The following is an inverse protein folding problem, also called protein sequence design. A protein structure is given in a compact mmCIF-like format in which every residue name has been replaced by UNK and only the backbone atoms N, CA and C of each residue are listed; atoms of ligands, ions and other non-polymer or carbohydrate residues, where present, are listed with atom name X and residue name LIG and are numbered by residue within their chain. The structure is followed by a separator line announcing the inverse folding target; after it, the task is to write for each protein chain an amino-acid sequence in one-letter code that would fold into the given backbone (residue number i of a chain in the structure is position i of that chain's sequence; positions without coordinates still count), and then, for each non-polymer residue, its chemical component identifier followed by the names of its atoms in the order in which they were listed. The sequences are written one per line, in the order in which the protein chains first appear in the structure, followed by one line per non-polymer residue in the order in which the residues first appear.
data_IF_670882139366
#
_entry.id   IF_670882139366
#
_cell.length_a   1.000
_cell.length_b   1.000
_cell.length_c   1.000
_cell.angle_alpha   90.00
_cell.angle_beta   90.00
_cell.angle_gamma   90.00
#
_symmetry.space_group_name_H-M   'P 1'
#
loop_
_entity.id
_entity.type
_entity.pdbx_description
1 polymer ?
#
# COMPACT_ATOMS: atom_id res chain seq x y z
N UNK A 1 23.17 -24.07 33.88
CA UNK A 1 22.21 -24.25 32.95
C UNK A 1 21.87 -25.09 32.15
N UNK A 2 20.93 -26.14 31.45
CA UNK A 2 21.12 -26.97 30.45
C UNK A 2 21.25 -26.39 29.07
N UNK A 3 21.98 -27.18 28.37
CA UNK A 3 22.33 -26.64 27.32
C UNK A 3 20.54 -26.25 26.30
N UNK A 4 19.61 -27.18 26.79
CA UNK A 4 18.46 -27.48 26.23
C UNK A 4 17.55 -25.74 26.74
N UNK A 5 17.66 -25.31 27.89
CA UNK A 5 17.59 -23.93 28.37
C UNK A 5 18.14 -22.35 27.49
N UNK A 6 19.63 -23.02 26.76
CA UNK A 6 20.23 -21.85 25.88
C UNK A 6 19.56 -21.95 24.75
N UNK A 7 19.46 -23.28 24.30
CA UNK A 7 18.98 -22.74 22.45
C UNK A 7 17.30 -22.99 22.60
N UNK A 8 16.63 -22.81 23.54
CA UNK A 8 15.18 -22.57 23.68
C UNK A 8 15.14 -21.12 24.02
N UNK A 9 16.22 -20.35 24.74
CA UNK A 9 16.43 -18.71 24.83
C UNK A 9 16.61 -18.28 23.31
N UNK A 10 17.60 -18.51 22.78
CA UNK A 10 18.09 -18.35 21.64
C UNK A 10 16.80 -18.20 20.59
N UNK A 11 16.00 -19.70 20.30
CA UNK A 11 15.45 -19.49 19.48
C UNK A 11 13.95 -18.61 19.60
N UNK A 12 13.62 -18.49 20.79
CA UNK A 12 13.16 -17.61 21.35
C UNK A 12 13.25 -16.17 21.24
N UNK A 13 14.46 -15.88 21.03
CA UNK A 13 15.15 -14.74 20.56
C UNK A 13 15.22 -14.21 19.07
N UNK A 14 15.37 -15.27 17.81
CA UNK A 14 15.19 -15.34 16.98
C UNK A 14 13.23 -15.06 16.47
N UNK A 15 12.59 -15.80 17.27
CA UNK A 15 11.63 -15.95 16.92
C UNK A 15 10.75 -14.17 16.96
N UNK A 16 11.05 -13.82 18.11
CA UNK A 16 10.84 -11.91 18.59
C UNK A 16 11.86 -11.45 17.12
N UNK A 17 13.28 -11.60 16.75
CA UNK A 17 13.33 -10.43 15.60
C UNK A 17 12.70 -11.07 14.62
N UNK A 18 12.42 -12.28 14.11
CA UNK A 18 11.50 -12.43 13.06
C UNK A 18 10.14 -11.72 13.12
N UNK A 19 9.58 -11.64 14.00
CA UNK A 19 7.96 -10.94 14.31
C UNK A 19 8.40 -9.47 14.74
N UNK A 20 9.33 -9.18 14.83
CA UNK A 20 9.92 -7.35 14.69
C UNK A 20 10.10 -6.98 13.02
N UNK A 21 10.91 -7.86 12.19
CA UNK A 21 11.18 -7.48 10.98
C UNK A 21 10.01 -7.48 10.08
N UNK A 22 9.12 -8.75 10.47
CA UNK A 22 7.61 -9.00 9.89
C UNK A 22 6.81 -7.94 10.03
N UNK A 23 6.76 -7.30 11.33
CA UNK A 23 5.85 -6.18 11.34
C UNK A 23 6.18 -5.13 11.12
N UNK A 24 7.45 -4.76 11.19
CA UNK A 24 8.46 -3.77 10.57
C UNK A 24 8.12 -3.43 8.69
N UNK A 25 8.25 -4.51 8.32
CA UNK A 25 7.72 -4.24 6.90
C UNK A 25 6.37 -4.34 6.81
N UNK A 26 5.09 -4.34 7.41
CA UNK A 26 3.91 -4.46 7.68
C UNK A 26 3.80 -3.07 7.96
N UNK A 27 4.31 -2.22 8.76
CA UNK A 27 4.24 -0.73 9.02
C UNK A 27 5.00 0.03 7.91
N UNK A 28 5.99 -0.26 7.30
CA UNK A 28 6.73 0.75 7.04
C UNK A 28 6.53 0.75 5.53
N UNK A 29 6.12 -0.64 4.81
CA UNK A 29 6.30 -1.48 3.70
C UNK A 29 4.99 -1.01 2.78
N UNK A 30 3.94 -2.14 3.42
CA UNK A 30 2.65 -2.47 3.03
C UNK A 30 1.41 -1.58 3.28
N UNK A 31 1.67 -1.26 4.74
CA UNK A 31 0.45 -0.07 4.55
C UNK A 31 0.90 1.16 4.24
N UNK A 32 1.52 2.16 3.75
CA UNK A 32 1.76 3.23 3.10
C UNK A 32 1.66 2.65 1.72
N UNK A 33 2.41 1.65 1.35
CA UNK A 33 1.84 1.37 -0.07
C UNK A 33 0.08 1.48 -0.68
N UNK A 34 -0.52 0.42 0.29
CA UNK A 34 -2.24 0.50 0.24
C UNK A 34 -2.77 1.90 0.61
N UNK A 35 -2.26 2.68 1.16
CA UNK A 35 -2.68 3.96 1.63
C UNK A 35 -2.66 5.11 0.23
N UNK A 36 -1.52 5.18 -0.18
CA UNK A 36 -0.65 5.80 -1.45
C UNK A 36 -1.71 5.42 -2.47
N UNK A 37 -2.29 4.50 -2.81
CA UNK A 37 -3.01 4.08 -4.00
C UNK A 37 -4.17 4.02 -4.13
N UNK A 38 -4.53 4.09 -2.72
CA UNK A 38 -5.66 4.51 -2.34
C UNK A 38 -6.13 6.29 -2.36
N UNK A 39 -5.22 6.88 -2.02
CA UNK A 39 -4.70 8.42 -2.43
C UNK A 39 -4.79 8.66 -4.00
N UNK A 40 -4.21 7.84 -4.91
CA UNK A 40 -4.21 8.17 -6.02
C UNK A 40 -5.26 7.84 -6.99
N UNK A 41 -6.20 6.84 -6.51
CA UNK A 41 -7.49 6.72 -7.05
C UNK A 41 -8.27 7.48 -6.84
N UNK A 42 -8.59 7.98 -5.43
CA UNK A 42 -9.06 8.99 -5.02
C UNK A 42 -8.71 9.98 -5.85
N UNK A 43 -7.53 10.71 -6.28
CA UNK A 43 -7.04 11.94 -7.07
C UNK A 43 -7.90 11.28 -8.42
N UNK A 44 -7.56 10.15 -9.03
CA UNK A 44 -8.18 10.10 -10.24
C UNK A 44 -9.98 9.87 -10.28
N UNK A 45 -10.60 9.68 -9.54
CA UNK A 45 -11.83 9.65 -8.81
C UNK A 45 -12.08 11.28 -9.71
N UNK A 46 -11.52 11.67 -8.83
CA UNK A 46 -11.59 13.35 -8.64
C UNK A 46 -11.49 14.04 -10.10
N UNK A 47 -10.77 13.47 -10.58
CA UNK A 47 -9.97 14.19 -12.18
C UNK A 47 -11.60 13.54 -12.92
N UNK A 48 -11.49 12.36 -12.98
CA UNK A 48 -12.62 12.41 -13.46
C UNK A 48 -14.42 13.07 -13.93
N UNK A 49 -14.47 13.35 -12.43
CA UNK A 49 -15.46 14.22 -12.39
C UNK A 49 -15.30 15.31 -13.02
N UNK A 50 -14.11 16.11 -12.42
CA UNK A 50 -13.71 17.58 -13.01
C UNK A 50 -13.70 17.30 -14.71
N UNK A 51 -13.01 16.57 -15.43
CA UNK A 51 -12.90 16.59 -17.00
C UNK A 51 -14.21 16.20 -17.31
N UNK A 52 -15.21 15.47 -16.92
CA UNK A 52 -16.05 14.81 -16.98
C UNK A 52 -17.45 16.86 -16.99
N UNK A 53 -16.96 17.41 -15.83
CA UNK A 53 -18.01 18.71 -15.89
C UNK A 53 -16.88 19.50 -17.10
N UNK A 54 -15.81 19.86 -17.29
CA UNK A 54 -14.99 20.10 -18.34
C UNK A 54 -15.30 20.17 -20.06
N UNK A 55 -16.06 19.01 -20.41
CA UNK A 55 -16.35 18.35 -21.37
C UNK A 55 -18.00 19.01 -21.10
N UNK A 56 -18.74 19.18 -20.42
CA UNK A 56 -20.08 19.68 -20.38
C UNK A 56 -19.76 21.30 -20.56
N UNK A 57 -18.77 22.06 -20.12
CA UNK A 57 -18.39 23.42 -20.68
C UNK A 57 -18.27 23.27 -21.70
N UNK A 58 -17.18 22.44 -22.24
CA UNK A 58 -17.24 22.51 -23.66
C UNK A 58 -18.24 22.27 -24.71
N UNK A 59 -19.28 21.48 -23.83
CA UNK A 59 -20.26 21.15 -25.49
C UNK A 59 -21.30 22.54 -25.10
N UNK A 60 -21.58 23.52 -24.09
CA UNK A 60 -22.08 24.51 -24.04
C UNK A 60 -21.10 25.36 -25.01
N UNK A 61 -20.56 25.67 -24.67
CA UNK A 61 -19.32 26.59 -25.70
C UNK A 61 -19.43 26.31 -27.37
N UNK A 62 -19.57 25.09 -27.24
CA UNK A 62 -19.41 24.64 -28.74
C UNK A 62 -20.89 25.12 -29.52
N UNK A 63 -22.33 24.75 -28.86
CA UNK A 63 -23.29 25.41 -29.21
C UNK A 63 -23.23 26.79 -29.32
N UNK A 64 -22.83 27.71 -28.59
CA UNK A 64 -22.66 29.28 -28.49
C UNK A 64 -21.61 29.57 -29.56
N UNK A 65 -21.08 28.73 -30.26
CA UNK A 65 -19.86 29.15 -31.17
C UNK A 65 -20.35 28.82 -32.01
N UNK A 66 -21.61 27.76 -32.52
CA UNK A 66 -22.06 27.28 -33.60
C UNK A 66 -23.54 28.55 -34.13
N UNK A 67 -24.09 28.50 -33.02
CA UNK A 67 -25.47 29.57 -32.96
C UNK A 67 -24.67 31.33 -33.22
N UNK A 68 -23.76 31.66 -32.67
CA UNK A 68 -22.58 32.88 -32.50
C UNK A 68 -22.20 33.00 -34.25
N UNK A 69 -21.65 32.39 -34.89
CA UNK A 69 -20.70 31.89 -35.63
C UNK A 69 -22.37 31.60 -37.21
N UNK A 70 -23.59 32.38 -36.88
CA UNK A 70 -24.59 32.22 -37.69
C UNK A 70 -25.04 33.43 -38.23
N UNK A 71 -25.04 33.25 -40.00
CA UNK A 71 -25.58 34.80 -40.87
C UNK A 71 -26.92 34.94 -40.06
N UNK A 72 -27.73 33.96 -39.77
CA UNK A 72 -29.29 34.52 -39.55
C UNK A 72 -28.77 35.53 -37.86
N UNK A 73 -28.26 34.49 -36.93
CA UNK A 73 -28.33 35.31 -35.63
C UNK A 73 -27.23 36.72 -35.74
N UNK A 74 -26.23 37.26 -37.01
CA UNK A 74 -26.01 38.41 -36.91
C UNK A 74 -26.87 39.20 -37.79
N UNK A 75 -27.72 38.85 -38.51
CA UNK A 75 -29.06 39.45 -38.94
C UNK A 75 -29.82 39.85 -37.94
N UNK A 76 -30.25 38.85 -36.91
CA UNK A 76 -31.39 39.05 -35.94
C UNK A 76 -30.31 40.37 -34.96
N UNK A 77 -29.28 39.67 -34.64
CA UNK A 77 -28.37 41.39 -33.52
C UNK A 77 -28.90 42.39 -34.31
N UNK A 78 -28.75 42.75 -35.29
CA UNK A 78 -29.41 44.21 -36.72
C UNK A 78 -30.77 44.21 -36.21
N UNK A 79 -31.42 43.94 -36.02
CA UNK A 79 -32.93 43.61 -36.23
C UNK A 79 -33.69 43.66 -37.42
N UNK A 80 -32.74 42.82 -38.54
CA UNK A 80 -32.75 42.59 -39.64
C UNK A 80 -34.02 41.49 -40.14
N UNK A 81 -33.88 40.47 -38.48
CA UNK A 81 -34.74 39.49 -38.94
C UNK A 81 -35.39 38.98 -37.60
N UNK A 82 -36.66 39.73 -37.14
CA UNK A 82 -37.26 39.64 -36.17
C UNK A 82 -37.67 38.17 -36.10
N UNK A 83 -38.23 37.81 -37.01
CA UNK A 83 -39.07 36.22 -37.06
C UNK A 83 -38.00 35.27 -36.10
N UNK A 84 -36.48 35.36 -36.04
CA UNK A 84 -35.41 34.45 -36.07
C UNK A 84 -36.17 34.07 -34.31
N UNK A 85 -36.65 34.45 -32.92
CA UNK A 85 -37.19 34.00 -32.33
C UNK A 85 -38.24 33.27 -32.35
N UNK A 86 -38.74 33.21 -33.33
CA UNK A 86 -39.69 32.49 -33.59
C UNK A 86 -39.48 30.87 -34.24
N UNK A 87 -38.16 31.08 -35.00
CA UNK A 87 -38.06 29.72 -35.73
C UNK A 87 -36.72 29.28 -35.14
N UNK A 88 -35.99 30.32 -34.15
CA UNK A 88 -34.66 29.56 -33.65
C UNK A 88 -34.98 29.32 -32.09
N UNK A 89 -35.21 30.08 -31.46
CA UNK A 89 -35.39 30.46 -30.17
C UNK A 89 -36.46 30.12 -29.30
N UNK A 90 -37.45 28.83 -29.93
CA UNK A 90 -38.31 28.27 -28.87
C UNK A 90 -38.05 27.49 -28.21
N UNK A 91 -39.00 27.04 -26.97
CA UNK A 91 -39.00 25.91 -26.21
C UNK A 91 -38.51 25.20 -26.24
N UNK A 92 -38.68 24.31 -27.50
CA UNK A 92 -38.13 22.99 -27.69
C UNK A 92 -36.66 23.08 -28.26
N UNK A 93 -36.08 24.20 -28.47
CA UNK A 93 -34.73 24.48 -28.47
C UNK A 93 -33.96 24.21 -27.81
N UNK A 94 -34.43 24.72 -25.88
CA UNK A 94 -33.83 24.47 -24.92
C UNK A 94 -33.67 23.04 -24.12
N UNK A 95 -34.80 22.36 -24.74
CA UNK A 95 -34.11 20.66 -25.03
C UNK A 95 -33.49 20.00 -25.84
N UNK A 96 -34.07 20.36 -26.98
CA UNK A 96 -32.93 20.01 -28.37
C UNK A 96 -31.29 19.85 -27.88
N UNK A 97 -31.03 21.64 -27.84
CA UNK A 97 -29.43 21.70 -27.22
C UNK A 97 -28.97 21.43 -26.05
N UNK A 98 -30.34 20.90 -25.27
CA UNK A 98 -29.79 20.21 -23.79
C UNK A 98 -29.54 21.91 -22.83
N UNK A 99 -29.83 22.72 -22.90
CA UNK A 99 -29.79 24.14 -22.11
C UNK A 99 -30.60 24.43 -21.85
N UNK A 100 -30.56 25.45 -20.09
CA UNK A 100 -31.63 25.70 -19.66
C UNK A 100 -31.35 27.30 -19.68
N UNK A 101 -30.21 27.87 -20.38
CA UNK A 101 -30.05 29.95 -20.34
C UNK A 101 -29.84 29.61 -21.79
N UNK A 102 -29.92 30.65 -22.78
CA UNK A 102 -29.61 31.51 -23.70
C UNK A 102 -30.10 32.88 -23.83
N UNK A 103 -28.63 33.55 -23.60
CA UNK A 103 -28.87 35.24 -24.11
C UNK A 103 -28.20 35.51 -25.56
N UNK A 104 -28.61 36.61 -26.17
CA UNK A 104 -28.41 37.20 -27.47
C UNK A 104 -27.68 38.73 -26.94
N UNK A 105 -26.66 39.23 -27.08
CA UNK A 105 -26.02 40.60 -26.81
C UNK A 105 -25.60 41.42 -28.18
N UNK A 106 -26.11 42.52 -28.08
CA UNK A 106 -25.60 43.50 -28.98
C UNK A 106 -24.21 43.70 -29.13
N UNK A 107 -23.56 44.35 -30.14
CA UNK A 107 -22.30 45.06 -30.02
C UNK A 107 -21.95 46.58 -29.15
N UNK A 108 -22.84 46.64 -28.60
CA UNK A 108 -23.27 47.48 -26.99
C UNK A 108 -23.21 46.57 -25.66
N UNK A 109 -23.35 44.73 -25.75
CA UNK A 109 -23.44 44.59 -24.67
C UNK A 109 -25.09 44.80 -24.27
N UNK A 110 -25.84 44.72 -25.09
CA UNK A 110 -27.10 45.26 -24.22
C UNK A 110 -27.52 44.19 -25.00
N UNK A 111 -28.58 43.53 -24.00
CA UNK A 111 -29.84 42.12 -24.27
C UNK A 111 -30.61 42.79 -25.55
N UNK A 112 -30.42 41.85 -26.62
CA UNK A 112 -31.42 41.80 -27.73
C UNK A 112 -32.12 40.39 -27.39
N UNK A 113 -32.24 39.67 -26.83
CA UNK A 113 -33.04 38.41 -26.08
C UNK A 113 -32.48 37.61 -25.38
N UNK A 114 -33.03 37.19 -24.28
CA UNK A 114 -32.09 36.50 -23.20
C UNK A 114 -33.22 35.47 -22.13
N UNK A 115 -33.54 34.35 -21.93
CA UNK A 115 -34.53 33.55 -21.47
C UNK A 115 -33.56 32.30 -21.01
N UNK A 116 -34.01 32.04 -19.40
CA UNK A 116 -33.97 31.31 -19.17
C UNK A 116 -35.31 30.08 -18.76
N UNK A 117 -35.12 28.66 -19.13
CA UNK A 117 -36.41 27.95 -19.00
C UNK A 117 -35.90 26.62 -18.74
N UNK A 118 -36.69 26.45 -17.92
CA UNK A 118 -36.73 25.28 -16.87
C UNK A 118 -37.67 23.87 -17.67
N UNK A 119 -37.09 23.18 -18.62
CA UNK A 119 -37.28 21.85 -19.21
C UNK A 119 -38.48 21.10 -18.73
N UNK A 120 -37.90 20.57 -17.44
CA UNK A 120 -38.81 19.88 -16.57
C UNK A 120 -40.10 20.09 -15.47
N UNK A 121 -39.92 21.71 -15.74
CA UNK A 121 -41.53 22.66 -15.29
C UNK A 121 -41.99 22.96 -16.47
N UNK A 122 -41.16 23.14 -17.69
CA UNK A 122 -42.10 23.83 -18.46
C UNK A 122 -41.82 25.40 -18.25
N UNK A 123 -41.33 25.82 -17.54
CA UNK A 123 -40.97 27.24 -17.04
C UNK A 123 -40.44 27.91 -17.30
N UNK A 124 -40.65 29.38 -17.68
CA UNK A 124 -39.45 30.66 -17.94
C UNK A 124 -38.98 30.35 -16.37
N UNK A 125 -37.46 31.09 -16.26
CA UNK A 125 -37.05 31.25 -14.84
C UNK A 125 -36.53 32.59 -14.97
N UNK A 126 -36.86 33.40 -13.83
CA UNK A 126 -36.32 34.79 -13.56
C UNK A 126 -35.42 34.92 -12.72
N UNK A 127 -34.04 34.76 -13.01
CA UNK A 127 -32.86 34.74 -12.11
C UNK A 127 -31.64 35.92 -12.17
N UNK A 128 -32.29 37.03 -11.53
CA UNK A 128 -31.82 38.45 -11.46
C UNK A 128 -30.51 38.49 -11.51
N UNK A 129 -29.76 37.65 -10.93
CA UNK A 129 -27.99 38.02 -10.51
C UNK A 129 -26.90 37.01 -12.14
N UNK A 130 -27.66 35.88 -12.40
CA UNK A 130 -27.24 35.86 -13.67
C UNK A 130 -27.51 36.80 -14.90
N UNK A 131 -28.82 37.62 -14.85
CA UNK A 131 -28.70 38.65 -16.15
C UNK A 131 -28.30 39.48 -15.56
N UNK A 132 -28.00 40.44 -14.63
CA UNK A 132 -27.03 41.20 -13.88
C UNK A 132 -25.67 40.66 -14.42
N UNK A 133 -24.89 39.47 -14.47
CA UNK A 133 -23.78 39.09 -14.85
C UNK A 133 -23.52 38.97 -16.11
N UNK A 134 -24.60 38.70 -16.53
CA UNK A 134 -24.01 38.39 -18.26
C UNK A 134 -24.24 39.80 -18.94
N UNK A 135 -25.08 40.97 -18.11
CA UNK A 135 -24.55 42.76 -18.58
C UNK A 135 -23.51 43.31 -18.56
N UNK A 136 -23.12 42.96 -17.21
CA UNK A 136 -22.18 43.70 -16.32
C UNK A 136 -20.83 43.76 -17.92
N UNK A 137 -20.71 44.67 -18.29
CA UNK A 137 -19.35 45.12 -19.05
C UNK A 137 -18.08 44.48 -18.29
N UNK A 138 -18.02 44.78 -16.73
CA UNK A 138 -16.59 43.89 -16.03
C UNK A 138 -16.37 42.29 -16.24
N UNK A 139 -18.07 41.69 -16.26
CA UNK A 139 -18.01 40.24 -16.59
C UNK A 139 -17.00 39.52 -17.36
N UNK A 140 -16.22 40.33 -18.16
CA UNK A 140 -15.32 39.73 -19.30
C UNK A 140 -15.98 38.50 -20.30
N UNK A 141 -17.12 38.44 -20.19
CA UNK A 141 -18.20 37.53 -21.55
C UNK A 141 -18.14 38.35 -22.83
N UNK A 142 -18.18 39.68 -22.81
CA UNK A 142 -18.39 40.20 -24.19
C UNK A 142 -16.76 40.45 -24.94
N UNK A 143 -15.71 39.77 -24.09
CA UNK A 143 -14.48 40.55 -24.04
C UNK A 143 -13.57 38.88 -24.76
N UNK A 144 -13.30 39.14 -25.97
CA UNK A 144 -13.01 38.09 -26.99
C UNK A 144 -11.61 38.76 -27.44
N UNK A 145 -10.55 37.56 -26.83
CA UNK A 145 -8.96 38.48 -27.65
C UNK A 145 -9.02 38.34 -29.14
N UNK A 146 -9.57 36.68 -29.85
CA UNK A 146 -9.68 36.84 -30.90
C UNK A 146 -10.83 35.87 -31.31
N UNK A 147 -10.87 35.62 -32.74
CA UNK A 147 -12.48 35.35 -32.95
C UNK A 147 -12.70 33.68 -32.80
N UNK A 148 -11.97 33.10 -32.28
CA UNK A 148 -11.92 31.61 -32.06
C UNK A 148 -11.93 31.30 -30.75
N UNK A 149 -11.92 32.58 -29.86
CA UNK A 149 -11.99 32.09 -28.18
C UNK A 149 -13.26 32.94 -27.74
N UNK A 150 -13.89 31.95 -26.70
CA UNK A 150 -14.35 32.34 -26.29
C UNK A 150 -14.11 31.96 -24.50
N UNK A 151 -15.34 32.74 -23.87
CA UNK A 151 -15.46 32.74 -22.19
C UNK A 151 -16.42 32.05 -22.21
N UNK A 152 -15.85 30.43 -20.94
CA UNK A 152 -15.91 29.72 -20.77
C UNK A 152 -16.02 29.29 -19.16
N UNK A 153 -16.72 28.63 -18.38
CA UNK A 153 -16.31 28.18 -17.19
C UNK A 153 -18.08 28.57 -16.11
N UNK A 154 -17.92 28.49 -15.06
CA UNK A 154 -18.91 28.17 -13.46
C UNK A 154 -19.19 29.02 -13.26
N UNK A 155 -20.42 29.56 -13.29
CA UNK A 155 -21.26 31.02 -12.44
C UNK A 155 -22.18 30.61 -11.71
N UNK A 156 -21.82 30.82 -10.45
CA UNK A 156 -22.73 30.64 -9.37
C UNK A 156 -23.77 31.31 -9.23
N UNK A 157 -25.07 30.60 -9.06
CA UNK A 157 -26.43 31.40 -9.13
C UNK A 157 -26.86 31.40 -7.99
N UNK A 158 -28.10 32.05 -8.31
CA UNK A 158 -29.02 32.20 -6.95
C UNK A 158 -30.45 30.74 -7.12
N UNK A 159 -29.97 30.15 -8.01
CA UNK A 159 -30.81 28.95 -8.19
C UNK A 159 -29.97 27.37 -8.13
N UNK A 160 -28.56 27.56 -9.06
CA UNK A 160 -27.96 26.16 -8.88
C UNK A 160 -26.63 26.65 -9.53
N UNK A 161 -25.33 25.96 -9.56
CA UNK A 161 -24.47 26.34 -10.56
C UNK A 161 -24.77 25.63 -11.99
N UNK A 162 -24.33 27.27 -12.61
CA UNK A 162 -24.19 26.85 -14.37
C UNK A 162 -23.21 26.82 -14.86
N UNK A 163 -23.14 25.93 -15.74
CA UNK A 163 -22.12 26.29 -16.92
C UNK A 163 -22.21 27.19 -18.07
N UNK A 164 -21.67 27.92 -17.86
CA UNK A 164 -21.92 29.41 -19.10
C UNK A 164 -20.86 29.56 -19.81
N UNK A 165 -21.07 29.51 -21.33
CA UNK A 165 -20.15 29.79 -22.43
C UNK A 165 -20.34 31.06 -22.91
N UNK A 166 -19.86 31.97 -23.53
CA UNK A 166 -20.04 32.89 -24.41
C UNK A 166 -19.03 32.84 -25.49
N UNK A 167 -19.65 33.38 -26.74
CA UNK A 167 -18.94 33.68 -28.28
C UNK A 167 -19.60 34.56 -29.03
N UNK A 168 -18.35 35.04 -29.81
CA UNK A 168 -18.87 36.05 -30.52
C UNK A 168 -19.89 36.11 -31.39
N UNK A 169 -20.94 37.00 -31.64
CA UNK A 169 -21.76 37.37 -32.99
C UNK A 169 -20.69 37.70 -33.98
N UNK A 170 -20.56 37.13 -34.90
CA UNK A 170 -20.38 36.92 -36.21
C UNK A 170 -20.71 36.48 -38.14
N UNK A 171 -20.54 36.74 -39.11
CA UNK A 171 -20.58 36.12 -39.94
C UNK A 171 -19.64 34.55 -40.09
N UNK A 172 -20.58 33.51 -40.95
CA UNK A 172 -20.58 32.39 -41.18
C UNK A 172 -18.74 32.26 -41.55
N UNK A 173 -18.60 32.88 -42.38
CA UNK A 173 -17.48 32.91 -43.07
C UNK A 173 -15.85 33.26 -41.79
N UNK A 174 -16.47 33.77 -40.56
CA UNK A 174 -15.70 34.68 -39.56
C UNK A 174 -14.97 35.67 -40.17
N UNK A 175 -15.69 36.41 -41.22
CA UNK A 175 -15.14 37.68 -41.90
C UNK A 175 -15.88 39.02 -41.01
N UNK A 176 -15.01 39.91 -41.07
CA UNK A 176 -16.04 41.33 -40.75
C UNK A 176 -15.39 41.59 -39.13
N UNK A 177 -16.17 42.50 -38.41
CA UNK A 177 -16.44 42.68 -37.03
C UNK A 177 -16.91 41.51 -35.90
N UNK A 178 -16.65 41.56 -35.15
CA UNK A 178 -17.50 41.21 -34.27
C UNK A 178 -18.45 41.99 -33.58
N UNK A 179 -20.23 41.49 -33.79
CA UNK A 179 -21.38 42.32 -33.73
C UNK A 179 -22.24 42.21 -32.39
N UNK A 180 -21.81 40.99 -31.66
CA UNK A 180 -22.46 41.05 -30.45
C UNK A 180 -22.04 39.47 -29.81
N UNK A 181 -22.87 39.15 -28.97
CA UNK A 181 -22.41 37.99 -27.90
C UNK A 181 -23.43 36.74 -28.03
N UNK A 182 -22.90 35.57 -28.18
CA UNK A 182 -23.89 34.68 -28.07
C UNK A 182 -23.46 34.08 -26.86
N UNK A 183 -24.62 33.81 -25.83
CA UNK A 183 -24.27 33.06 -24.58
C UNK A 183 -25.43 31.88 -24.55
N UNK A 184 -24.70 30.98 -23.94
CA UNK A 184 -25.66 29.95 -24.05
C UNK A 184 -24.96 29.48 -22.12
N UNK A 185 -26.14 28.41 -21.05
CA UNK A 185 -26.42 28.17 -20.16
C UNK A 185 -26.80 26.96 -19.53
N UNK A 186 -26.29 25.96 -18.57
CA UNK A 186 -27.02 25.06 -18.45
C UNK A 186 -26.31 24.99 -16.77
N UNK A 187 -27.41 24.55 -16.26
CA UNK A 187 -27.51 24.52 -14.59
C UNK A 187 -26.75 22.68 -14.43
N UNK A 188 -26.23 22.99 -13.35
CA UNK A 188 -25.64 21.67 -13.00
C UNK A 188 -26.19 21.42 -10.89
N UNK A 189 -28.02 20.98 -11.98
CA UNK A 189 -28.69 20.95 -11.00
C UNK A 189 -28.59 19.44 -10.22
N UNK A 190 -29.45 19.32 -9.36
CA UNK A 190 -29.41 17.71 -9.02
C UNK A 190 -29.58 16.28 -10.40
N UNK A 191 -30.42 16.67 -10.82
CA UNK A 191 -30.90 16.00 -12.20
C UNK A 191 -29.53 15.91 -12.67
N UNK A 192 -28.89 16.76 -13.21
CA UNK A 192 -27.17 16.65 -13.55
C UNK A 192 -26.27 15.91 -13.42
N UNK A 193 -26.05 16.42 -12.05
CA UNK A 193 -25.66 15.57 -10.94
C UNK A 193 -25.74 14.55 -11.29
N UNK A 194 -26.55 13.64 -11.00
CA UNK A 194 -27.16 12.10 -11.06
C UNK A 194 -26.60 11.79 -12.46
N UNK A 195 -27.02 12.18 -13.77
CA UNK A 195 -26.18 12.05 -15.14
C UNK A 195 -24.88 11.76 -14.83
N UNK A 196 -24.10 13.02 -14.63
CA UNK A 196 -22.64 13.15 -14.24
C UNK A 196 -22.35 11.49 -13.28
N UNK A 197 -22.87 11.31 -12.22
CA UNK A 197 -22.35 10.66 -11.18
C UNK A 197 -22.96 8.99 -12.23
N UNK A 198 -24.00 8.83 -13.54
CA UNK A 198 -24.26 7.72 -14.08
C UNK A 198 -22.93 7.63 -14.79
N UNK A 199 -22.71 8.82 -15.71
CA UNK A 199 -21.78 8.89 -16.72
C UNK A 199 -20.18 8.31 -16.03
N UNK A 200 -19.74 8.56 -14.88
CA UNK A 200 -18.52 8.45 -14.06
C UNK A 200 -18.47 7.09 -13.56
N UNK A 201 -19.92 6.82 -12.99
CA UNK A 201 -20.04 5.51 -11.68
C UNK A 201 -19.09 5.95 -10.84
N UNK A 202 -19.34 7.76 -10.71
CA UNK A 202 -19.09 7.94 -9.17
C UNK A 202 -20.07 8.62 -8.69
N UNK A 203 -19.99 8.81 -6.65
CA UNK A 203 -21.21 9.26 -6.27
C UNK A 203 -20.16 10.96 -6.01
N UNK A 204 -20.98 12.23 -6.45
CA UNK A 204 -20.34 13.32 -6.99
C UNK A 204 -21.61 14.23 -6.29
N UNK A 205 -21.21 15.07 -5.26
CA UNK A 205 -22.08 16.15 -4.70
C UNK A 205 -21.07 18.10 -5.15
N UNK A 206 -21.80 18.76 -5.17
CA UNK A 206 -21.82 19.81 -6.04
C UNK A 206 -22.20 21.12 -5.20
N UNK A 207 -21.35 21.76 -4.40
CA UNK A 207 -21.71 22.94 -3.30
C UNK A 207 -20.96 24.22 -3.80
N UNK A 208 -22.34 24.67 -3.49
CA UNK A 208 -21.37 26.67 -3.35
C UNK A 208 -20.13 26.04 -2.70
N UNK A 209 -19.12 27.23 -2.65
CA UNK A 209 -18.29 27.44 -1.54
C UNK A 209 -18.76 27.48 0.00
N UNK A 210 -19.19 29.04 -0.17
CA UNK A 210 -19.92 29.33 0.75
C UNK A 210 -21.27 29.23 1.18
N UNK A 211 -21.75 27.88 0.86
CA UNK A 211 -22.83 27.32 1.02
C UNK A 211 -23.35 26.92 2.65
N UNK A 212 -24.22 27.08 3.54
CA UNK A 212 -24.27 26.65 4.73
C UNK A 212 -24.33 25.19 5.02
N UNK A 213 -25.29 24.66 3.81
CA UNK A 213 -25.12 22.91 3.37
C UNK A 213 -24.24 22.34 3.35
N UNK A 214 -22.59 22.76 3.10
CA UNK A 214 -21.42 22.23 3.31
C UNK A 214 -21.23 21.55 4.43
N UNK A 215 -20.57 19.99 4.51
CA UNK A 215 -20.11 19.28 5.60
C UNK A 215 -19.20 20.14 6.22
N UNK A 216 -19.09 20.92 7.74
CA UNK A 216 -17.78 21.03 8.52
C UNK A 216 -16.69 20.69 7.96
N UNK A 217 -16.68 19.09 8.25
CA UNK A 217 -15.55 18.05 7.83
C UNK A 217 -14.88 19.00 6.41
N UNK A 218 -16.14 19.02 5.32
CA UNK A 218 -15.67 19.96 3.96
C UNK A 218 -15.24 21.20 4.42
N UNK A 219 -15.42 21.46 4.97
CA UNK A 219 -14.86 23.51 5.17
C UNK A 219 -13.56 23.25 5.97
N UNK A 220 -13.39 22.90 6.72
CA UNK A 220 -12.11 22.75 7.64
C UNK A 220 -10.76 21.93 6.29
N UNK A 221 -11.33 20.72 5.71
CA UNK A 221 -10.10 20.43 4.86
C UNK A 221 -9.86 21.32 3.61
N UNK A 222 -10.71 22.32 3.24
CA UNK A 222 -10.90 23.54 2.06
C UNK A 222 -10.03 24.81 2.94
N UNK A 223 -10.00 24.97 3.99
CA UNK A 223 -9.33 25.65 4.69
C UNK A 223 -7.51 25.20 4.75
N UNK A 224 -7.36 24.18 4.45
CA UNK A 224 -6.02 23.45 4.93
C UNK A 224 -5.25 23.45 2.93
N UNK A 225 -6.36 23.57 1.99
CA UNK A 225 -5.98 23.85 0.71
C UNK A 225 -5.20 25.33 0.27
N UNK A 226 -3.75 25.06 0.10
CA UNK A 226 -2.98 25.89 0.03
C UNK A 226 -2.73 26.41 -1.48
N UNK A 227 -3.15 25.51 -2.26
CA UNK A 227 -3.30 25.55 -3.93
C UNK A 227 -4.21 24.94 -4.64
N UNK A 228 -4.47 25.93 -5.29
CA UNK A 228 -5.80 25.16 -6.42
C UNK A 228 -5.88 24.35 -6.90
N UNK A 229 -4.94 23.40 -7.28
CA UNK A 229 -4.60 21.96 -7.81
C UNK A 229 -4.79 20.34 -7.03
N UNK A 230 -4.78 21.19 -5.47
CA UNK A 230 -4.34 19.59 -4.83
C UNK A 230 -6.25 19.08 -3.93
N UNK A 231 -5.81 17.63 -4.66
CA UNK A 231 -7.07 17.09 -4.28
C UNK A 231 -6.67 16.97 -2.76
N UNK A 232 -7.32 17.27 -2.10
CA UNK A 232 -7.90 16.45 -0.55
C UNK A 232 -8.84 15.61 -0.12
N UNK A 233 -8.53 14.97 0.43
CA UNK A 233 -9.20 13.37 0.98
C UNK A 233 -9.31 13.32 2.65
N UNK A 234 -10.63 13.30 2.60
CA UNK A 234 -11.15 13.01 4.12
C UNK A 234 -11.77 11.36 4.43
N UNK A 235 -11.07 10.79 5.70
CA UNK A 235 -11.10 9.63 5.82
C UNK A 235 -12.65 9.91 6.47
N UNK A 236 -13.79 9.19 6.22
CA UNK A 236 -15.12 9.44 6.84
C UNK A 236 -15.18 8.21 8.44
N UNK A 237 -14.76 6.65 7.34
CA UNK A 237 -14.72 5.59 7.98
C UNK A 237 -13.97 4.63 7.09
N UNK A 238 -13.72 3.24 7.60
CA UNK A 238 -13.31 1.82 7.10
C UNK A 238 -13.80 1.86 5.69
N UNK A 239 -15.00 2.52 5.20
CA UNK A 239 -15.42 2.00 3.80
C UNK A 239 -15.44 2.89 2.99
N UNK A 240 -15.36 4.26 3.35
CA UNK A 240 -15.72 5.34 2.48
C UNK A 240 -14.71 6.37 2.62
N UNK A 241 -13.96 6.99 1.77
CA UNK A 241 -13.02 7.91 1.73
C UNK A 241 -13.90 8.94 0.89
N UNK A 242 -14.18 10.02 0.70
CA UNK A 242 -13.69 11.73 0.12
C UNK A 242 -12.86 11.98 -0.46
N UNK A 243 -13.00 12.60 -1.57
CA UNK A 243 -11.95 13.40 -2.55
C UNK A 243 -12.52 14.29 -2.89
N UNK A 244 -12.26 15.90 -2.18
CA UNK A 244 -12.54 16.69 -2.47
C UNK A 244 -11.49 17.94 -2.92
N UNK A 245 -12.20 18.70 -4.02
CA UNK A 245 -11.67 19.56 -4.95
C UNK A 245 -12.38 20.89 -4.76
N UNK A 246 -11.70 22.02 -5.45
CA UNK A 246 -12.33 23.14 -6.16
C UNK A 246 -12.64 23.52 -8.12
N UNK A 247 -13.56 23.65 -8.10
CA UNK A 247 -13.52 24.23 -9.24
C UNK A 247 -13.51 25.76 -10.08
N UNK A 248 -12.59 26.22 -10.62
CA UNK A 248 -12.69 27.79 -10.83
C UNK A 248 -14.30 28.16 -11.42
N UNK A 249 -14.57 29.75 -10.75
CA UNK A 249 -15.29 30.52 -11.68
C UNK A 249 -15.23 31.12 -12.42
N UNK A 250 -15.91 31.87 -12.89
CA UNK A 250 -16.11 32.99 -13.86
C UNK A 250 -15.85 34.35 -13.21
N UNK A 251 -16.44 34.15 -12.38
CA UNK A 251 -16.14 35.48 -11.24
C UNK A 251 -14.42 35.69 -10.07
N UNK A 252 -14.78 34.10 -10.06
CA UNK A 252 -13.67 33.91 -8.52
C UNK A 252 -13.08 32.55 -9.15
N UNK A 253 -11.79 32.68 -8.76
CA UNK A 253 -10.80 31.52 -8.95
C UNK A 253 -11.22 30.11 -8.31
N UNK A 254 -12.31 30.44 -7.24
CA UNK A 254 -13.48 28.89 -6.49
C UNK A 254 -14.78 29.26 -7.00
N UNK A 255 -15.07 28.84 -7.93
CA UNK A 255 -16.54 28.87 -7.87
C UNK A 255 -17.73 27.51 -6.95
N UNK A 256 -17.05 26.54 -7.35
CA UNK A 256 -17.71 25.16 -6.70
C UNK A 256 -17.00 24.28 -5.79
N UNK A 257 -17.09 23.60 -4.54
CA UNK A 257 -16.60 22.68 -4.11
C UNK A 257 -17.17 21.43 -4.63
N UNK A 258 -16.32 20.25 -5.29
CA UNK A 258 -16.68 18.98 -5.66
C UNK A 258 -16.28 18.14 -4.23
N UNK A 259 -17.52 17.20 -4.07
CA UNK A 259 -17.44 16.13 -3.42
C UNK A 259 -17.19 14.77 -4.50
N UNK A 260 -15.94 13.43 -4.07
CA UNK A 260 -16.11 12.31 -4.81
C UNK A 260 -16.01 11.59 -3.88
N UNK A 261 -17.75 10.72 -3.71
CA UNK A 261 -17.29 9.59 -2.89
C UNK A 261 -16.95 7.83 -3.28
N UNK A 262 -15.76 7.43 -2.50
CA UNK A 262 -15.56 6.22 -2.83
C UNK A 262 -15.12 5.05 -1.69
N UNK A 263 -15.22 4.11 -2.05
CA UNK A 263 -15.36 2.73 -1.54
C UNK A 263 -14.16 2.60 -1.28
N UNK A 264 -13.76 2.42 0.10
CA UNK A 264 -12.50 2.12 0.54
C UNK A 264 -12.25 0.96 0.60
N UNK A 265 -12.17 -0.24 -1.09
CA UNK A 265 -12.04 -1.17 -0.92
C UNK A 265 -10.70 -1.83 -1.21
N UNK A 266 -9.73 -0.74 -1.46
CA UNK A 266 -8.22 -0.62 -1.67
C UNK A 266 -7.89 -1.11 -0.08
N UNK A 267 -8.46 -0.40 0.88
CA UNK A 267 -7.98 -0.15 2.47
C UNK A 267 -8.47 -1.21 2.94
N UNK A 268 -9.75 -2.35 2.52
CA UNK A 268 -10.19 -3.02 2.99
C UNK A 268 -9.46 -4.66 2.92
N UNK A 269 -8.78 -4.57 1.31
CA UNK A 269 -8.10 -5.34 0.62
C UNK A 269 -6.74 -5.52 0.99
N UNK A 270 -5.86 -4.00 1.58
CA UNK A 270 -4.36 -4.00 2.11
C UNK A 270 -4.99 -4.52 3.66
N UNK A 271 -5.77 -4.04 4.91
CA UNK A 271 -5.89 -5.01 5.85
C UNK A 271 -6.40 -6.24 5.54
N UNK A 272 -6.92 -6.62 5.01
CA UNK A 272 -7.11 -8.44 4.76
C UNK A 272 -5.81 -9.13 4.18
N UNK A 273 -4.91 -8.30 3.76
CA UNK A 273 -3.90 -9.05 2.97
C UNK A 273 -3.23 -8.82 4.12
N UNK A 274 -2.43 -7.84 4.55
CA UNK A 274 -1.69 -7.75 6.08
C UNK A 274 -2.01 -8.87 6.99
N UNK A 275 -3.64 -8.83 7.58
CA UNK A 275 -3.54 -9.92 8.50
C UNK A 275 -3.24 -11.63 7.68
N UNK A 276 -3.85 -12.18 6.42
CA UNK A 276 -3.32 -13.01 6.02
C UNK A 276 -2.16 -13.07 6.23
N UNK A 277 -1.01 -12.13 5.51
CA UNK A 277 0.50 -12.18 5.45
C UNK A 277 0.82 -12.42 7.11
N UNK A 278 0.41 -12.15 7.84
CA UNK A 278 0.57 -12.28 9.57
C UNK A 278 0.48 -13.42 9.82
N UNK A 279 -0.57 -13.68 9.55
CA UNK A 279 -1.15 -15.74 9.83
C UNK A 279 -0.52 -16.53 9.44
N UNK A 280 0.08 -16.23 7.78
CA UNK A 280 0.87 -17.08 6.97
C UNK A 280 2.39 -17.39 8.15
N UNK A 281 2.84 -15.73 7.97
CA UNK A 281 4.34 -15.54 9.03
C UNK A 281 4.06 -16.17 10.21
N UNK A 282 2.99 -16.00 10.85
CA UNK A 282 3.02 -16.65 11.91
C UNK A 282 3.04 -18.49 12.13
N UNK A 283 2.68 -18.89 11.07
CA UNK A 283 2.17 -20.06 10.92
C UNK A 283 3.66 -20.92 10.56
N UNK A 284 4.13 -20.13 9.31
CA UNK A 284 5.41 -20.31 9.00
C UNK A 284 6.75 -20.17 9.97
N UNK A 285 6.72 -19.19 10.79
CA UNK A 285 7.86 -18.83 11.76
C UNK A 285 7.22 -20.65 12.94
N UNK A 286 6.15 -20.56 13.63
CA UNK A 286 5.63 -21.33 14.03
C UNK A 286 6.98 -22.88 13.68
N UNK A 287 6.07 -23.36 12.77
CA UNK A 287 6.42 -24.76 12.05
C UNK A 287 8.31 -24.84 11.91
N UNK A 288 8.75 -23.44 11.17
CA UNK A 288 9.90 -24.04 11.37
C UNK A 288 10.91 -23.19 12.59
N UNK A 289 10.14 -23.14 13.67
CA UNK A 289 10.57 -23.25 15.22
C UNK A 289 11.06 -24.67 15.53
N UNK A 290 9.55 -24.78 15.44
CA UNK A 290 9.63 -26.16 15.91
C UNK A 290 10.47 -27.55 15.68
N UNK A 291 10.41 -27.19 14.00
CA UNK A 291 11.38 -28.54 13.29
C UNK A 291 12.85 -28.06 13.70
N UNK A 292 12.98 -26.86 13.40
CA UNK A 292 14.25 -26.72 14.12
C UNK A 292 14.70 -27.16 15.40
N UNK A 293 14.06 -26.99 16.40
CA UNK A 293 13.70 -27.08 17.80
C UNK A 293 13.93 -28.41 17.87
N UNK A 294 13.27 -29.43 17.37
CA UNK A 294 12.87 -30.95 17.26
C UNK A 294 14.27 -31.28 16.88
N UNK A 295 14.88 -31.05 15.56
CA UNK A 295 16.14 -31.23 14.96
C UNK A 295 17.30 -30.94 15.61
N UNK A 296 17.57 -30.29 16.74
CA UNK A 296 18.75 -29.81 17.32
C UNK A 296 18.65 -31.05 18.44
N UNK A 297 17.19 -31.25 19.17
CA UNK A 297 16.96 -32.14 20.26
C UNK A 297 17.45 -33.48 19.78
N UNK A 298 17.00 -34.02 18.65
CA UNK A 298 17.43 -35.50 18.04
C UNK A 298 19.06 -35.30 17.49
N UNK A 299 19.25 -34.42 17.07
CA UNK A 299 20.48 -34.43 16.39
C UNK A 299 21.87 -34.18 17.24
N UNK A 300 21.84 -33.04 18.38
CA UNK A 300 22.63 -32.85 19.10
C UNK A 300 22.31 -33.06 20.63
N UNK A 301 21.49 -32.46 21.18
CA UNK A 301 21.15 -32.46 22.21
C UNK A 301 20.65 -33.95 23.42
N UNK A 302 20.30 -34.49 22.53
CA UNK A 302 20.16 -35.64 23.10
C UNK A 302 21.16 -36.75 23.36
N UNK A 303 21.55 -36.95 21.92
CA UNK A 303 23.53 -37.34 21.70
C UNK A 303 24.37 -36.60 23.50
N UNK A 304 24.66 -35.76 22.96
CA UNK A 304 25.33 -34.99 24.14
C UNK A 304 24.91 -35.46 25.65
N UNK A 305 23.92 -35.27 25.82
CA UNK A 305 23.45 -35.42 27.36
C UNK A 305 23.51 -37.55 27.54
N UNK A 306 23.28 -38.09 26.27
CA UNK A 306 23.53 -39.66 26.76
C UNK A 306 25.44 -39.56 27.07
N UNK A 307 25.87 -39.06 26.44
CA UNK A 307 27.31 -39.15 26.40
C UNK A 307 27.78 -38.91 27.57
N UNK A 308 27.57 -37.38 28.16
CA UNK A 308 27.27 -36.85 29.43
C UNK A 308 26.93 -37.44 30.84
N UNK A 309 25.48 -38.07 30.67
CA UNK A 309 25.33 -39.36 31.70
C UNK A 309 26.46 -40.01 31.26
N UNK A 310 26.77 -40.97 30.34
CA UNK A 310 27.48 -42.16 30.48
C UNK A 310 29.10 -41.70 31.16
N UNK A 311 29.70 -40.56 30.89
CA UNK A 311 31.18 -40.35 31.42
C UNK A 311 30.84 -39.72 32.68
N UNK A 312 29.85 -39.29 33.23
CA UNK A 312 29.29 -38.96 34.66
C UNK A 312 29.28 -39.88 35.70
N UNK A 313 28.48 -41.34 34.67
CA UNK A 313 28.75 -42.40 35.78
C UNK A 313 29.60 -43.08 35.65
N UNK A 314 30.65 -43.10 34.76
CA UNK A 314 32.27 -43.57 34.90
C UNK A 314 33.13 -43.69 36.44
N UNK A 315 32.72 -44.39 37.49
CA UNK A 315 33.48 -44.10 38.63
C UNK A 315 35.17 -44.86 38.38
N UNK A 316 36.13 -43.79 38.66
CA UNK A 316 37.32 -43.66 37.60
C UNK A 316 38.12 -45.23 38.32
N UNK A 317 37.63 -45.71 39.90
CA UNK A 317 38.20 -46.78 40.32
C UNK A 317 38.07 -47.98 39.75
N UNK A 318 36.58 -48.14 39.15
CA UNK A 318 36.00 -49.60 38.90
C UNK A 318 35.75 -49.93 37.49
N UNK A 319 35.58 -49.13 36.67
CA UNK A 319 34.20 -49.13 35.46
C UNK A 319 34.41 -48.30 33.94
N UNK A 320 36.12 -48.77 33.81
CA UNK A 320 36.54 -48.73 32.54
C UNK A 320 36.65 -49.37 31.48
N UNK A 321 35.88 -50.20 31.67
CA UNK A 321 35.39 -51.33 30.60
C UNK A 321 33.90 -50.93 29.31
N UNK A 322 33.21 -49.92 30.38
CA UNK A 322 31.86 -49.43 29.48
C UNK A 322 33.05 -48.40 28.56
N UNK A 323 32.08 -48.35 27.52
CA UNK A 323 32.35 -47.40 25.73
C UNK A 323 31.58 -46.78 25.65
N UNK A 324 31.93 -45.59 25.02
CA UNK A 324 30.81 -44.96 24.38
C UNK A 324 30.33 -45.48 22.66
N UNK A 325 28.73 -45.67 22.46
CA UNK A 325 28.68 -46.00 21.32
C UNK A 325 29.41 -45.20 20.01
N UNK A 326 29.75 -45.98 19.27
CA UNK A 326 30.19 -45.33 17.63
C UNK A 326 29.01 -45.25 16.48
N UNK A 327 27.94 -45.73 17.03
CA UNK A 327 26.79 -45.22 15.49
C UNK A 327 26.88 -44.50 15.25
N UNK A 328 27.55 -43.53 15.79
CA UNK A 328 27.57 -41.92 14.44
C UNK A 328 28.56 -41.70 13.96
N UNK A 329 28.98 -40.93 12.92
CA UNK A 329 29.53 -40.40 11.61
C UNK A 329 29.67 -39.12 11.89
N UNK A 330 29.32 -38.50 12.91
CA UNK A 330 29.24 -36.65 13.27
C UNK A 330 30.43 -35.83 13.77
N UNK A 331 30.46 -35.16 13.99
CA UNK A 331 31.25 -34.90 15.00
C UNK A 331 31.32 -35.02 16.36
N UNK A 332 30.15 -35.56 17.11
CA UNK A 332 29.54 -35.98 17.99
C UNK A 332 30.40 -37.83 17.88
N UNK A 333 30.08 -38.25 16.91
CA UNK A 333 30.72 -39.40 16.91
C UNK A 333 32.08 -39.68 17.05
N UNK A 334 33.01 -39.38 16.04
CA UNK A 334 34.30 -38.67 16.49
C UNK A 334 35.00 -38.46 17.82
N UNK A 335 33.95 -37.32 18.24
CA UNK A 335 34.12 -37.25 19.37
C UNK A 335 34.65 -38.45 20.82
N UNK A 336 33.15 -39.33 20.42
CA UNK A 336 32.88 -40.70 20.90
C UNK A 336 34.37 -41.50 21.15
N UNK A 337 34.79 -41.59 19.49
CA UNK A 337 36.05 -42.51 19.25
C UNK A 337 37.20 -41.69 19.75
N UNK A 338 37.54 -40.63 19.59
CA UNK A 338 38.73 -40.29 20.33
C UNK A 338 38.03 -40.60 21.75
N UNK A 339 36.91 -40.53 22.50
CA UNK A 339 37.16 -40.74 23.98
C UNK A 339 37.26 -41.97 24.26
N UNK A 340 36.91 -42.84 23.82
CA UNK A 340 37.27 -44.38 24.02
C UNK A 340 38.50 -44.53 23.97
N UNK A 341 39.71 -44.09 22.38
CA UNK A 341 40.81 -44.14 22.28
C UNK A 341 41.84 -44.14 23.70
N UNK A 342 41.19 -42.36 24.53
CA UNK A 342 41.83 -42.25 25.51
C UNK A 342 41.41 -43.77 27.27
N UNK A 343 40.29 -43.92 27.04
CA UNK A 343 39.81 -45.03 27.94
C UNK A 343 40.52 -46.18 27.65
N UNK A 344 41.09 -46.48 26.62
CA UNK A 344 41.97 -47.82 25.83
C UNK A 344 43.12 -47.42 26.81
N UNK A 345 43.77 -46.34 26.57
CA UNK A 345 44.94 -45.91 26.93
C UNK A 345 45.07 -46.08 28.35
N UNK A 346 43.95 -45.67 28.94
CA UNK A 346 44.31 -45.62 30.60
C UNK A 346 44.03 -46.74 31.20
N UNK A 347 43.32 -47.67 30.48
CA UNK A 347 43.16 -49.01 31.20
C UNK A 347 44.63 -49.81 30.63
N UNK A 348 45.33 -49.64 29.81
CA UNK A 348 46.49 -50.20 29.12
C UNK A 348 47.25 -49.92 30.29
N UNK A 349 47.23 -48.55 30.62
CA UNK A 349 48.47 -48.24 31.64
C UNK A 349 47.95 -48.78 32.70
N UNK A 350 47.14 -49.03 33.68
CA UNK A 350 46.58 -49.95 34.50
C UNK A 350 47.05 -50.77 34.83
N UNK A 351 46.37 -52.11 33.76
CA UNK A 351 46.52 -53.63 33.25
C UNK A 351 48.01 -53.29 33.66
N UNK A 352 48.85 -52.13 32.98
CA UNK A 352 50.59 -52.31 33.31
C UNK A 352 51.39 -52.21 34.51
N UNK A 353 50.53 -51.62 34.84
CA UNK A 353 50.63 -51.30 36.56
C UNK A 353 50.51 -52.40 37.41
N UNK A 354 49.41 -52.71 37.28
CA UNK A 354 48.63 -53.79 38.06
C UNK A 354 49.56 -55.40 37.83
N UNK A 355 50.12 -55.23 36.42
CA UNK A 355 51.01 -56.67 36.05
C UNK A 355 52.37 -56.49 36.88
N UNK A 356 52.76 -55.22 36.81
CA UNK A 356 54.20 -54.85 36.89
C UNK A 356 54.01 -54.96 38.74
N UNK A 357 52.65 -54.70 39.52
CA UNK A 357 52.45 -54.97 41.34
C UNK A 357 52.54 -56.61 41.26
N UNK A 358 51.85 -57.13 40.65
CA UNK A 358 51.87 -59.07 40.69
C UNK A 358 52.95 -59.24 39.96
N UNK A 359 53.78 -59.08 39.29
CA UNK A 359 55.02 -59.32 39.19
C UNK A 359 56.75 -59.34 40.33
N UNK A 360 56.38 -58.31 40.71
CA UNK A 360 57.27 -57.55 41.53
C UNK A 360 56.44 -58.34 42.92
N UNK A 361 55.39 -58.90 43.44
CA UNK A 361 54.93 -59.43 44.33
C UNK A 361 55.49 -61.30 44.40
N UNK A 362 55.64 -61.33 43.20
CA UNK A 362 55.84 -62.74 42.39
C UNK A 362 57.66 -63.04 42.75
N UNK A 363 58.19 -62.00 42.54
CA UNK A 363 59.50 -62.16 42.49
C UNK A 363 60.43 -62.60 43.77
N UNK A 364 59.80 -62.80 44.98
CA UNK A 364 60.25 -63.36 46.61
C UNK A 364 60.48 -65.28 46.27
N UNK A 365 59.39 -65.38 45.45
CA UNK A 365 59.56 -67.20 45.38
C UNK A 365 60.20 -67.41 44.14
N UNK A 366 61.05 -66.31 43.38
CA UNK A 366 62.12 -67.45 42.51
C UNK A 366 63.28 -67.50 43.33
N UNK A 367 63.69 -66.21 44.16
CA UNK A 367 64.71 -65.98 45.14
C UNK A 367 64.69 -67.52 45.81
N UNK A 368 63.61 -67.82 46.65
CA UNK A 368 64.16 -69.08 47.33
C UNK A 368 64.37 -70.43 46.58
N UNK A 369 63.66 -70.77 45.50
CA UNK A 369 63.75 -71.53 44.38
C UNK A 369 65.55 -71.59 43.95
N UNK A 370 66.11 -70.35 43.87
CA UNK A 370 66.90 -70.90 43.07
C UNK A 370 68.04 -70.81 44.46
N UNK A 371 68.25 -70.21 45.55
CA UNK A 371 68.96 -70.68 46.72
C UNK A 371 68.54 -72.13 47.54
N UNK A 372 67.54 -73.05 46.86
CA UNK A 372 67.41 -74.32 47.35
C UNK A 372 68.69 -74.96 45.94
N UNK A 373 68.23 -75.01 45.09
CA UNK A 373 69.77 -75.14 43.88
C UNK A 373 70.74 -74.86 43.53
N UNK A 374 70.95 -74.33 44.82
CA UNK A 374 73.08 -73.84 44.97
C UNK A 374 73.40 -74.49 46.18
N UNK A 375 72.25 -75.42 46.96
CA UNK A 375 72.80 -76.11 48.20
C UNK A 375 73.03 -77.73 48.15
N UNK A 376 72.61 -78.28 46.70
CA UNK A 376 72.85 -79.58 46.55
C UNK A 376 73.24 -80.18 44.96
N UNK A 377 74.83 -79.87 44.93
CA UNK A 377 76.03 -80.50 44.00
C UNK A 377 77.29 -80.58 44.96
N UNK A 378 77.30 -81.09 45.87
CA UNK A 378 78.36 -81.25 46.68
C UNK A 378 78.59 -82.40 46.87
N UNK A 379 78.41 -83.70 45.91
CA UNK A 379 78.24 -85.40 46.18
C UNK A 379 78.49 -86.07 45.13
N UNK A 380 79.34 -86.23 44.36
CA UNK A 380 79.91 -87.70 43.51
C UNK A 380 80.25 -87.63 42.63
N UNK A 381 81.32 -87.45 42.35
CA UNK A 381 82.67 -87.83 41.16
C UNK A 381 83.88 -87.86 42.34
N UNK A 382 83.54 -89.17 42.93
CA UNK A 382 85.06 -89.98 43.30
C UNK A 382 85.27 -91.54 42.83
N UNK A 383 85.74 -91.29 41.59
CA UNK A 383 86.77 -92.53 41.69
C UNK A 383 87.09 -92.85 40.31
N UNK A 384 87.71 -92.20 39.20
CA UNK A 384 88.59 -92.92 37.97
C UNK A 384 90.08 -92.33 38.89
N UNK A 385 90.69 -93.55 38.75
CA UNK A 385 92.12 -93.54 38.69
C UNK A 385 93.49 -93.25 40.02
N UNK A 386 92.63 -93.84 40.38
CA UNK A 386 94.44 -94.20 41.40
C UNK A 386 95.09 -95.01 40.17
N UNK A 387 95.99 -94.33 39.67
CA UNK A 387 97.08 -94.92 38.81
C UNK A 387 98.25 -94.26 39.21
N UNK A 388 99.08 -94.98 40.42
CA UNK A 388 100.79 -95.54 40.20
C UNK A 388 101.33 -94.39 40.90
N UNK A 389 102.17 -94.19 41.71
CA UNK A 389 103.51 -93.84 42.83
C UNK A 389 102.85 -92.36 42.99
#
# INVERSE_FOLDING_TARGET
MSISHQITKFLILLAVLFLGITWLVQVVIVRPTFEQLEREQAGRNVGRVEDAIAADIRNVSNLANDWGAWDDTLTFVRGENPGYVKTNLMDSTFTNTNTDFVCVLDAKQQVVWGKCFDAESEQYLEIPDLFAFVTDPQSGLGSFPNRDRGVEGILMTSQAPMLLAARPVMRTDRTGPIQGTMIFGRFLNAARVRDLSQRTHLVADIWDRDASNVPTAVREALAEITSSDAVNHIDINDSILWGITTLPGLRDNTACLVRVEQPRSIHQLGRRASLTMAACSLLGGLILMLGTYYALQIRIVKPLQRMTRHIGGLRLDHDLQLRLPEDRSDEIGVLAERFNDLLEKIQGHQNAMSGMLNAQQKAPVGLESRMQQFSVDGSEVVSDAQRTM
#
